data_IF_228371474099
#
_entry.id   IF_228371474099
#
_cell.length_a   1.000
_cell.length_b   1.000
_cell.length_c   1.000
_cell.angle_alpha   90.00
_cell.angle_beta   90.00
_cell.angle_gamma   90.00
#
_symmetry.space_group_name_H-M   'P 1'
#
loop_
_entity.id
_entity.type
_entity.pdbx_description
1 polymer ?
#
# COMPACT_ATOMS: atom_id res chain seq x y z
N UNK A 1 8.26 23.62 57.86
CA UNK A 1 9.31 23.42 56.44
C UNK A 1 9.94 24.21 56.34
N UNK A 2 11.04 24.12 55.52
CA UNK A 2 11.62 25.26 54.78
C UNK A 2 11.37 25.20 53.27
N UNK A 3 11.45 26.78 53.08
CA UNK A 3 10.99 27.08 51.61
C UNK A 3 11.48 25.90 50.43
N UNK A 4 12.91 25.65 50.85
CA UNK A 4 14.09 25.60 49.97
C UNK A 4 13.46 23.82 49.84
N UNK A 5 12.51 22.97 50.89
CA UNK A 5 12.23 21.72 50.59
C UNK A 5 10.80 21.84 49.46
N UNK A 6 9.89 22.71 49.47
CA UNK A 6 9.43 22.69 48.57
C UNK A 6 9.34 23.26 47.53
N UNK A 7 10.68 23.98 46.68
CA UNK A 7 10.91 24.40 45.87
C UNK A 7 11.70 23.02 45.14
N UNK A 8 12.56 22.54 46.32
CA UNK A 8 12.91 20.99 45.65
C UNK A 8 12.20 19.87 45.25
N UNK A 9 10.83 19.91 45.92
CA UNK A 9 9.82 19.05 45.59
C UNK A 9 9.29 19.74 44.58
N UNK A 10 9.06 20.24 44.23
CA UNK A 10 8.27 20.88 42.63
C UNK A 10 9.43 20.65 41.68
N UNK A 11 10.52 20.74 41.24
CA UNK A 11 11.75 20.80 40.53
C UNK A 11 11.48 18.99 40.29
N UNK A 12 11.62 17.97 41.21
CA UNK A 12 11.28 16.99 41.33
C UNK A 12 10.27 16.73 40.32
N UNK A 13 8.65 17.01 40.64
CA UNK A 13 7.57 16.74 39.80
C UNK A 13 7.91 17.24 38.97
N UNK A 14 8.56 18.13 38.52
CA UNK A 14 8.04 18.84 37.34
C UNK A 14 9.40 17.76 36.39
N UNK A 15 10.45 17.28 36.60
CA UNK A 15 11.68 16.30 36.05
C UNK A 15 10.52 15.25 35.85
N UNK A 16 9.66 14.47 36.99
CA UNK A 16 9.01 13.51 36.68
C UNK A 16 7.87 13.46 35.53
N UNK A 17 7.34 14.64 35.50
CA UNK A 17 6.06 14.99 34.12
C UNK A 17 6.67 15.26 33.25
N UNK A 18 7.54 15.79 33.36
CA UNK A 18 8.58 16.24 31.81
C UNK A 18 9.23 14.56 31.73
N UNK A 19 9.37 14.13 32.21
CA UNK A 19 10.09 12.44 31.90
C UNK A 19 9.00 11.68 31.16
N UNK A 20 8.46 11.59 31.93
CA UNK A 20 6.89 10.90 31.65
C UNK A 20 6.18 11.12 30.02
N UNK A 21 6.00 12.42 30.17
CA UNK A 21 5.56 13.36 28.84
C UNK A 21 6.35 12.87 27.68
N UNK A 22 7.97 12.86 28.09
CA UNK A 22 8.88 12.75 26.56
C UNK A 22 8.87 11.21 26.72
N UNK A 23 8.42 10.33 27.38
CA UNK A 23 8.73 8.80 27.39
C UNK A 23 7.40 8.71 26.61
N UNK A 24 6.56 9.34 26.49
CA UNK A 24 4.82 8.72 26.02
C UNK A 24 4.70 9.46 25.04
N UNK A 25 5.01 10.93 24.96
CA UNK A 25 4.91 11.59 23.21
C UNK A 25 5.30 10.31 22.05
N UNK A 26 4.03 9.97 21.52
CA UNK A 26 4.52 8.86 20.11
C UNK A 26 5.00 10.33 19.72
N UNK A 27 5.86 10.07 18.77
CA UNK A 27 6.55 10.31 17.55
C UNK A 27 5.57 9.97 16.42
N UNK A 28 4.69 11.27 16.32
CA UNK A 28 3.98 11.10 14.67
C UNK A 28 4.63 10.78 13.48
N UNK A 29 4.32 9.75 13.39
CA UNK A 29 4.85 9.27 12.02
C UNK A 29 4.37 9.79 11.03
N UNK A 30 5.12 11.15 10.45
CA UNK A 30 4.84 11.96 9.05
C UNK A 30 4.58 10.25 7.71
N UNK A 31 3.63 10.20 7.65
CA UNK A 31 3.64 9.83 5.90
C UNK A 31 3.96 10.98 5.01
N UNK A 32 4.96 11.04 4.07
CA UNK A 32 5.47 11.65 2.96
C UNK A 32 4.73 10.85 1.43
N UNK A 33 3.45 11.93 0.94
CA UNK A 33 2.76 11.64 -0.28
C UNK A 33 4.08 11.99 -1.31
N UNK A 34 3.61 11.58 -2.72
CA UNK A 34 4.61 11.60 -3.89
C UNK A 34 4.12 12.91 -4.39
N UNK A 35 4.61 13.48 -5.06
CA UNK A 35 4.40 14.56 -5.55
C UNK A 35 3.45 14.46 -6.73
N UNK A 36 2.34 15.15 -7.25
CA UNK A 36 1.37 15.28 -8.05
C UNK A 36 1.77 14.99 -9.55
N UNK A 37 2.91 15.73 -9.20
CA UNK A 37 3.68 15.14 -10.35
C UNK A 37 4.26 13.82 -11.36
N UNK A 38 3.91 12.87 -10.06
CA UNK A 38 4.47 11.96 -10.59
C UNK A 38 3.41 10.81 -11.02
N UNK A 39 1.59 11.78 -10.89
CA UNK A 39 0.66 10.71 -11.19
C UNK A 39 0.87 10.84 -13.31
N UNK A 40 1.20 11.23 -13.29
CA UNK A 40 1.21 11.47 -15.15
C UNK A 40 2.47 10.68 -15.77
N UNK A 41 2.95 9.87 -14.80
CA UNK A 41 4.12 8.59 -15.86
C UNK A 41 3.40 7.35 -14.79
N UNK A 42 2.09 7.61 -14.72
CA UNK A 42 1.19 6.24 -14.05
C UNK A 42 -0.09 6.05 -15.06
N UNK A 43 -0.96 5.17 -14.93
CA UNK A 43 -1.76 4.94 -15.61
C UNK A 43 -2.92 5.71 -14.59
N UNK A 44 -4.41 6.24 -15.46
CA UNK A 44 -4.36 6.32 -16.58
C UNK A 44 -4.08 7.20 -17.85
N UNK A 45 -2.72 8.27 -17.43
CA UNK A 45 -2.16 9.17 -18.16
C UNK A 45 -0.53 8.34 -18.76
N UNK A 46 -0.72 7.74 -18.16
CA UNK A 46 0.60 6.82 -18.87
C UNK A 46 0.59 5.34 -19.09
N UNK A 47 -0.03 4.84 -20.06
CA UNK A 47 -0.03 3.50 -20.56
C UNK A 47 0.86 2.61 -20.28
N UNK A 48 2.43 2.98 -20.52
CA UNK A 48 3.85 2.09 -20.28
C UNK A 48 4.35 2.33 -19.04
N UNK A 49 3.35 3.45 -18.22
CA UNK A 49 4.48 3.22 -16.64
C UNK A 49 5.75 3.58 -16.82
N UNK A 50 6.30 4.88 -17.36
CA UNK A 50 7.61 5.31 -17.99
C UNK A 50 8.20 5.30 -16.55
N UNK A 51 7.51 5.37 -15.52
CA UNK A 51 8.28 6.15 -14.06
C UNK A 51 8.69 4.31 -13.51
N UNK A 52 8.31 3.49 -13.53
CA UNK A 52 8.28 2.36 -13.41
C UNK A 52 9.77 1.85 -14.41
N UNK A 53 9.73 1.74 -15.44
CA UNK A 53 10.71 1.47 -16.67
C UNK A 53 11.52 2.27 -16.08
N UNK A 54 11.99 3.54 -15.91
CA UNK A 54 12.91 4.38 -15.63
C UNK A 54 13.98 3.62 -14.30
N UNK A 55 12.60 3.12 -13.58
CA UNK A 55 13.34 2.74 -12.30
C UNK A 55 13.70 1.10 -12.32
N UNK A 56 13.47 0.32 -13.21
CA UNK A 56 14.04 -0.25 -13.69
C UNK A 56 15.81 -0.54 -14.27
N UNK A 57 15.79 0.10 -15.69
CA UNK A 57 17.07 0.66 -15.54
C UNK A 57 17.49 0.98 -15.05
N UNK A 58 17.48 2.10 -14.02
CA UNK A 58 18.33 2.39 -13.35
C UNK A 58 18.81 1.23 -12.34
N UNK A 59 18.05 0.53 -11.68
CA UNK A 59 18.73 -0.96 -10.97
C UNK A 59 19.41 -1.60 -11.97
N UNK A 60 18.96 -1.82 -12.98
CA UNK A 60 20.08 -2.61 -13.97
C UNK A 60 21.38 -1.90 -14.33
N UNK A 61 21.57 -0.83 -14.66
CA UNK A 61 22.76 0.04 -14.90
C UNK A 61 23.67 0.29 -14.21
N UNK A 62 22.72 0.36 -12.42
CA UNK A 62 24.25 -0.15 -11.30
C UNK A 62 24.43 -1.05 -11.00
N UNK A 63 23.75 -2.10 -11.24
CA UNK A 63 24.12 -3.56 -11.52
C UNK A 63 25.63 -3.69 -12.43
N UNK A 64 25.55 -3.36 -13.53
CA UNK A 64 26.14 -3.34 -14.51
C UNK A 64 27.41 -2.45 -14.27
N UNK A 65 27.47 -1.22 -13.56
CA UNK A 65 28.61 -0.41 -13.88
C UNK A 65 29.44 -1.09 -12.83
N UNK A 66 28.84 -1.41 -11.88
CA UNK A 66 29.72 -1.94 -9.81
C UNK A 66 30.02 -3.60 -11.10
N UNK A 67 29.52 -4.70 -11.83
CA UNK A 67 30.00 -5.47 -12.49
C UNK A 67 30.85 -5.17 -13.15
N UNK A 68 30.66 -4.25 -14.35
CA UNK A 68 32.29 -3.94 -15.22
C UNK A 68 33.65 -3.48 -14.41
N UNK A 69 32.85 -2.76 -13.50
CA UNK A 69 34.02 -2.25 -12.49
C UNK A 69 35.18 -3.48 -11.89
N UNK A 70 34.40 -4.46 -11.54
CA UNK A 70 35.17 -5.63 -10.90
C UNK A 70 35.93 -6.34 -11.86
N UNK A 71 35.48 -6.09 -12.78
CA UNK A 71 35.80 -6.87 -14.15
C UNK A 71 37.23 -5.97 -14.61
N UNK A 72 37.20 -4.87 -14.25
CA UNK A 72 38.05 -4.16 -14.58
C UNK A 72 38.41 -4.11 -16.58
N UNK A 73 36.49 -4.16 -16.68
CA UNK A 73 35.89 -3.80 -18.46
C UNK A 73 35.99 -2.22 -18.20
N UNK A 74 36.73 -1.43 -18.57
CA UNK A 74 36.38 -0.12 -18.44
C UNK A 74 35.59 0.72 -19.77
N UNK A 75 35.75 -0.16 -21.09
CA UNK A 75 34.53 0.32 -22.26
C UNK A 75 32.94 0.35 -21.85
N UNK A 76 33.02 -0.88 -21.28
CA UNK A 76 31.84 -0.94 -21.02
C UNK A 76 31.04 0.04 -19.41
N UNK A 77 32.21 0.04 -18.92
CA UNK A 77 31.85 0.85 -17.46
C UNK A 77 31.59 1.83 -17.73
N UNK A 78 32.39 2.82 -18.80
CA UNK A 78 32.19 4.10 -19.22
C UNK A 78 30.98 4.18 -19.69
N UNK A 79 30.75 3.46 -20.68
CA UNK A 79 28.99 2.73 -21.58
C UNK A 79 27.86 3.24 -20.72
N UNK A 80 27.70 2.21 -19.24
CA UNK A 80 26.72 2.09 -18.50
C UNK A 80 26.89 3.36 -17.55
N UNK A 81 28.28 3.97 -17.28
CA UNK A 81 28.07 4.56 -16.63
C UNK A 81 27.29 6.07 -16.92
N UNK A 82 27.81 6.47 -18.24
CA UNK A 82 26.91 7.47 -19.44
C UNK A 82 25.31 6.97 -19.16
N UNK A 83 24.63 5.77 -19.39
CA UNK A 83 23.30 4.95 -19.24
C UNK A 83 22.74 5.54 -18.07
N UNK A 84 23.37 4.86 -16.84
CA UNK A 84 22.89 5.76 -15.27
C UNK A 84 23.04 6.98 -14.98
N UNK A 85 23.73 7.78 -15.76
CA UNK A 85 23.40 9.26 -15.31
C UNK A 85 22.51 9.60 -16.35
N UNK A 86 22.36 9.54 -17.35
CA UNK A 86 20.92 9.56 -18.49
C UNK A 86 19.61 9.51 -17.36
N UNK A 87 19.39 8.61 -16.81
CA UNK A 87 18.34 7.67 -16.26
C UNK A 87 18.26 8.48 -15.18
N UNK A 88 19.58 8.73 -14.25
CA UNK A 88 19.15 9.35 -12.95
C UNK A 88 18.62 10.75 -13.20
N UNK A 89 19.01 11.51 -14.08
CA UNK A 89 19.12 12.68 -14.27
C UNK A 89 17.59 12.81 -14.37
N UNK A 90 16.77 11.71 -15.66
CA UNK A 90 15.80 11.83 -16.02
C UNK A 90 14.81 11.76 -14.55
N UNK A 91 15.03 11.40 -13.17
CA UNK A 91 14.44 11.50 -12.25
C UNK A 91 13.79 12.74 -11.96
N UNK A 92 14.51 13.76 -12.22
CA UNK A 92 14.49 15.18 -11.74
C UNK A 92 13.74 16.31 -13.39
N UNK A 93 14.20 15.72 -13.98
CA UNK A 93 12.82 16.29 -15.04
C UNK A 93 11.57 15.32 -15.08
N UNK A 94 11.34 14.08 -15.10
CA UNK A 94 9.85 13.28 -14.94
C UNK A 94 9.05 14.05 -13.33
N UNK A 95 10.04 14.45 -12.10
CA UNK A 95 9.89 15.00 -11.07
C UNK A 95 10.08 16.46 -11.00
N UNK A 96 10.19 17.16 -10.45
CA UNK A 96 11.16 18.27 -10.66
C UNK A 96 11.02 18.44 -9.79
N UNK A 97 10.15 18.50 -8.23
CA UNK A 97 10.24 18.69 -6.72
C UNK A 97 11.46 17.88 -5.98
N UNK A 98 11.56 16.63 -6.27
CA UNK A 98 13.11 15.57 -6.42
C UNK A 98 14.03 15.68 -7.33
N UNK A 99 14.10 17.03 -7.72
CA UNK A 99 15.69 17.38 -8.58
C UNK A 99 16.72 17.72 -7.39
N UNK A 100 16.50 18.21 -6.27
CA UNK A 100 17.14 18.21 -5.15
C UNK A 100 17.06 17.13 -4.37
N UNK A 101 17.18 16.12 -4.59
CA UNK A 101 17.09 14.81 -3.49
C UNK A 101 18.41 13.87 -4.71
N UNK A 102 18.47 14.27 -5.79
CA UNK A 102 19.54 13.65 -6.58
C UNK A 102 20.72 13.95 -5.87
N UNK A 103 21.64 12.86 -6.24
CA UNK A 103 22.76 12.92 -5.36
C UNK A 103 23.84 12.98 -7.26
N UNK A 104 23.72 14.29 -7.35
CA UNK A 104 24.52 14.57 -8.85
C UNK A 104 26.31 14.81 -8.49
N UNK A 105 26.45 14.74 -7.63
CA UNK A 105 28.15 14.82 -7.13
C UNK A 105 28.36 13.25 -7.17
N UNK A 106 27.93 12.09 -6.58
CA UNK A 106 27.93 10.89 -6.81
C UNK A 106 27.72 10.29 -8.18
N UNK A 107 26.92 10.59 -8.86
CA UNK A 107 26.97 10.33 -10.15
C UNK A 107 28.47 10.82 -11.29
N UNK A 108 28.55 12.18 -10.63
CA UNK A 108 29.91 12.48 -11.50
C UNK A 108 31.21 12.21 -11.12
N UNK A 109 31.43 11.80 -9.69
CA UNK A 109 32.25 11.00 -9.21
C UNK A 109 32.61 9.77 -9.62
N UNK A 110 31.44 9.03 -10.19
CA UNK A 110 31.62 7.23 -10.92
C UNK A 110 31.81 7.63 -12.54
N UNK A 111 31.30 8.41 -13.20
CA UNK A 111 32.14 8.79 -14.57
C UNK A 111 33.63 9.14 -14.45
N UNK A 112 33.89 10.47 -13.60
CA UNK A 112 35.11 10.67 -13.29
C UNK A 112 36.26 9.49 -12.96
N UNK A 113 35.68 8.61 -11.93
CA UNK A 113 36.63 7.59 -11.45
C UNK A 113 36.86 6.25 -13.16
N UNK A 114 35.26 6.15 -12.98
CA UNK A 114 36.02 5.61 -14.30
C UNK A 114 36.79 6.02 -15.51
N UNK A 115 36.40 7.20 -15.78
CA UNK A 115 37.85 7.46 -17.00
C UNK A 115 39.17 7.25 -16.14
N UNK A 116 39.34 7.46 -15.25
CA UNK A 116 40.71 7.63 -14.59
C UNK A 116 40.88 6.34 -14.47
N UNK A 117 40.16 5.10 -14.38
CA UNK A 117 40.09 3.81 -14.33
C UNK A 117 40.42 3.32 -12.47
N UNK A 118 39.81 4.51 -11.96
CA UNK A 118 40.01 4.20 -10.19
C UNK A 118 38.69 3.22 -9.50
N UNK A 119 38.48 1.99 -10.01
CA UNK A 119 37.71 1.62 -10.12
C UNK A 119 37.32 0.86 -8.32
N UNK A 120 38.41 0.75 -7.77
CA UNK A 120 37.70 0.96 -5.93
C UNK A 120 36.73 1.80 -5.69
N UNK A 121 37.14 3.29 -6.27
CA UNK A 121 36.09 4.18 -6.38
C UNK A 121 35.01 4.41 -6.54
N UNK A 122 35.26 3.79 -7.85
CA UNK A 122 33.96 3.79 -9.14
C UNK A 122 32.86 2.46 -7.90
N UNK A 123 33.35 1.87 -7.22
CA UNK A 123 32.74 1.12 -6.69
C UNK A 123 31.75 1.30 -5.21
N UNK A 124 32.41 2.29 -4.36
CA UNK A 124 32.53 2.91 -3.13
C UNK A 124 31.07 4.03 -3.88
N UNK A 125 31.44 4.53 -4.60
CA UNK A 125 30.67 5.85 -4.98
C UNK A 125 29.24 5.04 -5.63
N UNK A 126 29.51 3.78 -5.95
CA UNK A 126 28.06 2.83 -6.54
C UNK A 126 27.39 2.57 -4.95
N UNK A 127 27.51 2.33 -4.07
CA UNK A 127 27.19 1.76 -2.88
C UNK A 127 26.71 3.09 -2.09
N UNK A 128 27.53 4.77 -2.44
CA UNK A 128 26.85 5.65 -1.82
C UNK A 128 25.79 6.11 -2.66
N UNK A 129 25.56 5.84 -3.68
CA UNK A 129 24.69 6.46 -4.72
C UNK A 129 23.20 5.23 -4.40
N UNK A 130 23.47 4.26 -3.93
CA UNK A 130 22.30 3.00 -3.61
C UNK A 130 22.16 3.43 -2.24
N UNK A 131 22.45 4.39 -1.39
CA UNK A 131 22.28 4.47 0.11
C UNK A 131 21.48 5.80 -0.48
N UNK A 132 21.77 6.81 -1.46
CA UNK A 132 20.57 7.64 -1.41
C UNK A 132 19.12 6.98 -2.09
N UNK A 133 19.29 6.20 -3.18
CA UNK A 133 18.14 5.12 -3.82
C UNK A 133 17.28 4.93 -2.68
N UNK A 134 17.84 4.45 -1.66
CA UNK A 134 17.40 3.44 -0.69
C UNK A 134 16.51 4.35 0.65
N UNK A 135 17.37 6.01 0.69
CA UNK A 135 16.48 6.63 1.80
C UNK A 135 15.20 7.31 0.71
N UNK A 136 15.28 7.32 -0.21
CA UNK A 136 14.02 7.73 -1.05
C UNK A 136 12.86 6.50 -1.56
N UNK A 137 13.53 5.85 -1.71
CA UNK A 137 12.46 4.25 -1.28
C UNK A 137 11.83 4.06 -0.34
N UNK A 138 12.43 4.38 0.81
CA UNK A 138 12.04 4.21 2.30
C UNK A 138 11.01 5.27 2.53
N UNK A 139 10.98 6.54 1.97
CA UNK A 139 9.92 7.34 2.23
C UNK A 139 9.07 7.36 1.09
N UNK A 140 8.98 7.00 0.03
CA UNK A 140 7.81 7.45 -1.01
C UNK A 140 7.81 5.84 -1.80
N UNK A 141 8.02 4.96 -1.88
CA UNK A 141 8.10 3.71 -1.89
C UNK A 141 7.09 2.90 -2.47
N UNK A 142 7.03 2.47 -1.11
CA UNK A 142 5.18 2.18 -0.65
C UNK A 142 4.07 3.05 -0.93
N UNK A 143 4.22 4.11 -0.45
CA UNK A 143 3.29 5.18 -0.79
C UNK A 143 2.75 5.05 -2.11
N UNK A 144 3.75 5.52 -3.29
CA UNK A 144 3.86 5.92 -4.41
C UNK A 144 2.80 4.17 -4.72
N UNK A 145 3.42 3.21 -4.72
CA UNK A 145 2.15 2.01 -5.25
C UNK A 145 1.31 2.06 -4.91
N UNK A 146 0.79 2.24 -3.43
CA UNK A 146 -0.69 2.39 -2.91
C UNK A 146 -0.99 3.33 -4.18
N UNK A 147 -0.92 4.77 -3.40
CA UNK A 147 -1.16 5.69 -4.48
C UNK A 147 -1.87 5.71 -6.10
N UNK A 148 -0.58 4.80 -6.72
CA UNK A 148 -0.73 4.95 -8.45
C UNK A 148 -1.27 3.32 -9.11
N UNK A 149 -1.05 2.49 -8.10
CA UNK A 149 -0.50 1.13 -8.61
C UNK A 149 -2.09 0.36 -8.15
N UNK A 150 -2.50 0.82 -7.43
CA UNK A 150 -3.72 0.01 -6.72
C UNK A 150 -4.94 0.64 -6.93
N UNK A 151 -6.18 -0.56 -7.12
CA UNK A 151 -7.18 0.12 -7.99
C UNK A 151 -7.97 1.64 -7.36
N UNK A 152 -8.62 1.85 -7.76
CA UNK A 152 -9.47 3.34 -7.44
C UNK A 152 -11.04 2.98 -7.38
N UNK A 153 -11.71 3.11 -6.23
CA UNK A 153 -12.15 2.11 -5.91
C UNK A 153 -13.70 3.30 -5.71
N UNK A 154 -13.47 4.54 -5.61
CA UNK A 154 -14.17 5.82 -6.37
C UNK A 154 -14.58 5.81 -7.35
N UNK A 155 -13.88 5.29 -8.46
CA UNK A 155 -14.36 5.42 -9.52
C UNK A 155 -14.85 3.94 -10.08
N UNK A 156 -15.26 3.13 -9.31
CA UNK A 156 -15.76 2.07 -9.39
C UNK A 156 -17.36 2.03 -9.43
N UNK A 157 -18.18 1.87 -10.46
CA UNK A 157 -19.81 1.29 -10.13
C UNK A 157 -19.62 -0.56 -10.06
N UNK A 158 -20.53 -1.00 -9.01
CA UNK A 158 -20.80 -2.08 -8.96
C UNK A 158 -21.99 -2.53 -9.93
N UNK A 159 -22.61 -1.23 -10.31
CA UNK A 159 -24.04 -1.39 -11.13
C UNK A 159 -24.65 -0.04 -11.77
N UNK A 160 -25.33 0.35 -12.51
CA UNK A 160 -25.60 1.63 -13.12
C UNK A 160 -26.24 2.60 -11.64
N UNK A 161 -25.37 3.52 -11.53
CA UNK A 161 -25.62 4.34 -10.57
C UNK A 161 -25.57 3.90 -8.98
N UNK A 162 -24.73 2.72 -9.16
CA UNK A 162 -24.15 2.02 -7.75
C UNK A 162 -23.04 2.28 -7.07
N UNK A 163 -22.02 3.48 -7.15
CA UNK A 163 -21.07 3.90 -6.00
C UNK A 163 -20.76 2.37 -5.54
N UNK A 164 -19.15 2.20 -5.73
CA UNK A 164 -18.63 0.86 -4.77
C UNK A 164 -18.55 0.40 -3.14
N UNK A 165 -18.32 2.28 -2.71
CA UNK A 165 -18.50 2.57 -1.47
C UNK A 165 -19.92 2.31 -0.67
N UNK A 166 -21.23 2.43 -1.75
CA UNK A 166 -22.52 2.24 -1.24
C UNK A 166 -22.89 1.37 -1.42
N UNK A 167 -22.74 0.31 -2.13
CA UNK A 167 -22.65 -1.16 -1.99
C UNK A 167 -22.59 -1.76 -0.50
N UNK A 168 -20.74 -1.31 -0.34
CA UNK A 168 -20.12 -1.62 0.22
C UNK A 168 -20.96 -1.62 1.79
N UNK A 169 -21.84 -0.23 2.01
CA UNK A 169 -22.49 -0.02 2.98
C UNK A 169 -23.69 -1.19 3.04
N UNK A 170 -24.50 -1.51 1.66
CA UNK A 170 -25.30 -2.00 1.63
C UNK A 170 -25.28 -3.66 2.26
N UNK A 171 -23.80 -3.90 1.87
CA UNK A 171 -23.46 -5.43 2.42
C UNK A 171 -23.34 -5.37 3.90
N UNK A 172 -22.84 -4.71 4.47
CA UNK A 172 -22.32 -4.50 5.98
C UNK A 172 -23.61 -4.16 6.36
N UNK A 173 -24.59 -3.65 6.50
CA UNK A 173 -26.17 -3.83 6.58
C UNK A 173 -26.37 -5.02 7.08
N UNK A 174 -26.31 -6.01 5.64
CA UNK A 174 -27.73 -6.99 5.43
C UNK A 174 -26.70 -8.06 6.63
N UNK A 175 -25.36 -7.84 6.62
CA UNK A 175 -24.99 -8.89 7.35
C UNK A 175 -24.96 -8.44 9.07
N UNK A 176 -24.75 -6.79 9.25
CA UNK A 176 -25.77 -7.00 10.69
C UNK A 176 -26.97 -7.18 10.79
N UNK A 177 -28.07 -7.34 9.98
CA UNK A 177 -29.26 -7.40 9.90
C UNK A 177 -29.82 -8.81 9.97
N UNK A 178 -29.26 -9.45 9.65
CA UNK A 178 -28.80 -10.73 9.44
C UNK A 178 -28.83 -11.49 11.14
N UNK A 179 -27.41 -10.79 11.57
CA UNK A 179 -27.21 -11.36 12.94
C UNK A 179 -27.91 -10.94 14.12
N UNK A 180 -28.84 -9.69 13.78
CA UNK A 180 -29.94 -8.84 14.90
C UNK A 180 -31.03 -9.82 14.84
N UNK A 181 -31.39 -9.93 13.28
CA UNK A 181 -32.83 -10.90 13.20
C UNK A 181 -32.28 -12.08 13.89
N UNK A 182 -31.17 -12.63 13.92
CA UNK A 182 -31.07 -14.02 14.44
C UNK A 182 -31.25 -14.22 15.40
N UNK A 183 -30.32 -13.45 15.97
CA UNK A 183 -30.64 -13.29 17.56
C UNK A 183 -31.96 -12.80 18.46
N UNK A 184 -32.71 -12.03 17.70
CA UNK A 184 -34.10 -11.47 18.28
C UNK A 184 -34.88 -12.63 17.87
N UNK A 185 -34.65 -13.84 17.04
CA UNK A 185 -35.16 -15.04 16.94
C UNK A 185 -36.66 -14.49 15.44
N UNK A 186 -35.82 -13.41 14.56
CA UNK A 186 -37.22 -12.94 13.54
C UNK A 186 -36.35 -13.67 12.26
N UNK A 187 -36.52 -14.79 12.14
CA UNK A 187 -35.86 -15.85 11.00
C UNK A 187 -36.15 -15.15 9.88
N UNK A 188 -37.52 -15.23 9.11
CA UNK A 188 -37.91 -14.52 7.95
C UNK A 188 -37.40 -13.34 7.66
N UNK A 189 -36.94 -12.47 8.47
CA UNK A 189 -35.93 -10.99 8.75
C UNK A 189 -34.52 -11.87 8.07
N UNK A 190 -34.24 -12.59 8.98
CA UNK A 190 -33.08 -13.05 8.51
C UNK A 190 -32.47 -13.40 7.32
N UNK A 191 -33.44 -14.51 6.80
CA UNK A 191 -33.48 -14.92 5.49
C UNK A 191 -33.27 -14.02 4.34
N UNK A 192 -34.23 -13.20 4.60
CA UNK A 192 -34.86 -11.86 3.77
C UNK A 192 -33.56 -11.52 3.41
N UNK A 193 -32.73 -10.83 4.37
CA UNK A 193 -31.41 -10.33 4.95
C UNK A 193 -30.31 -10.89 3.86
N UNK A 194 -30.34 -12.32 4.50
CA UNK A 194 -29.28 -13.57 3.42
C UNK A 194 -29.81 -13.39 1.58
N UNK A 195 -30.57 -13.13 1.74
CA UNK A 195 -31.40 -13.31 -0.19
C UNK A 195 -30.51 -12.07 -0.47
N UNK A 196 -30.30 -11.11 0.03
CA UNK A 196 -30.40 -9.38 -0.69
C UNK A 196 -28.74 -9.69 -0.48
N UNK A 197 -27.74 -10.07 0.58
CA UNK A 197 -26.73 -10.33 0.82
C UNK A 197 -25.73 -11.34 -0.39
N UNK A 198 -26.86 -12.78 -0.36
CA UNK A 198 -26.68 -13.29 -1.64
C UNK A 198 -25.98 -12.55 -2.71
N UNK A 199 -26.93 -12.06 -3.51
CA UNK A 199 -27.47 -10.91 -4.65
C UNK A 199 -26.67 -10.20 -4.58
N UNK A 200 -26.33 -9.56 -3.41
CA UNK A 200 -25.07 -8.05 -3.36
C UNK A 200 -23.65 -8.71 -3.66
N UNK A 201 -23.66 -9.83 -3.39
CA UNK A 201 -21.77 -10.41 -3.35
C UNK A 201 -21.54 -11.13 -4.60
N UNK A 202 -22.65 -11.67 -5.42
CA UNK A 202 -22.77 -11.83 -6.94
C UNK A 202 -22.64 -10.65 -7.65
N UNK A 203 -23.18 -9.28 -7.59
CA UNK A 203 -22.67 -7.98 -8.20
C UNK A 203 -21.29 -8.03 -7.98
N UNK A 204 -21.07 -8.19 -6.64
CA UNK A 204 -19.27 -7.70 -6.22
C UNK A 204 -18.61 -8.78 -7.54
N UNK A 205 -18.80 -9.68 -7.46
CA UNK A 205 -18.10 -10.62 -8.31
C UNK A 205 -18.03 -10.21 -9.37
N UNK A 206 -18.55 -9.51 -10.18
CA UNK A 206 -18.65 -9.28 -11.55
C UNK A 206 -18.15 -8.04 -11.74
N UNK A 207 -17.56 -7.20 -10.76
CA UNK A 207 -16.60 -6.08 -10.51
C UNK A 207 -15.49 -6.57 -10.15
N UNK A 208 -15.19 -7.61 -9.39
CA UNK A 208 -13.47 -7.93 -9.18
C UNK A 208 -12.82 -9.00 -10.26
N UNK A 209 -14.28 -9.66 -11.39
CA UNK A 209 -13.34 -10.25 -12.61
C UNK A 209 -12.76 -9.54 -13.47
N UNK A 210 -13.43 -8.43 -13.33
CA UNK A 210 -12.77 -6.86 -14.38
C UNK A 210 -11.34 -6.81 -13.71
N UNK A 211 -11.27 -6.77 -12.29
CA UNK A 211 -9.98 -6.69 -11.69
C UNK A 211 -8.72 -7.98 -12.02
N UNK A 212 -9.23 -8.62 -11.40
CA UNK A 212 -8.75 -9.94 -11.33
C UNK A 212 -8.87 -11.02 -12.47
N UNK A 213 -8.69 -10.52 -13.63
CA UNK A 213 -8.71 -11.19 -14.88
C UNK A 213 -8.25 -12.26 -15.32
N UNK A 214 -6.70 -12.10 -14.58
CA UNK A 214 -5.81 -13.69 -14.70
C UNK A 214 -6.30 -14.80 -13.59
N UNK A 215 -6.68 -14.03 -12.45
CA UNK A 215 -7.34 -14.76 -11.25
C UNK A 215 -8.39 -15.83 -11.67
N UNK A 216 -8.35 -17.31 -10.96
CA UNK A 216 -9.00 -18.05 -11.35
C UNK A 216 -10.07 -18.39 -10.57
N UNK A 217 -9.93 -17.89 -9.17
CA UNK A 217 -10.29 -17.84 -8.52
C UNK A 217 -12.11 -16.93 -8.29
N UNK A 218 -13.18 -17.83 -8.67
CA UNK A 218 -14.07 -17.01 -8.56
C UNK A 218 -14.86 -16.22 -7.22
N UNK A 219 -15.32 -14.95 -7.57
CA UNK A 219 -15.86 -14.26 -6.31
C UNK A 219 -17.28 -14.43 -6.48
N UNK A 220 -18.41 -14.43 -5.08
CA UNK A 220 -17.77 -15.37 -4.14
C UNK A 220 -17.40 -16.45 -4.38
N UNK A 221 -16.31 -17.17 -3.92
CA UNK A 221 -15.50 -18.43 -4.35
C UNK A 221 -16.85 -19.10 -3.44
N UNK A 222 -16.92 -20.64 -4.07
CA UNK A 222 -17.18 -22.02 -3.82
C UNK A 222 -17.51 -22.10 -2.34
N UNK A 223 -16.27 -22.14 -1.56
CA UNK A 223 -16.32 -21.99 0.20
C UNK A 223 -17.25 -20.95 0.59
N UNK A 224 -17.45 -19.53 0.07
CA UNK A 224 -18.43 -18.97 0.32
C UNK A 224 -19.75 -19.32 0.01
N UNK A 225 -20.49 -19.69 -1.04
CA UNK A 225 -21.42 -20.12 -1.43
C UNK A 225 -21.96 -21.31 -0.61
N UNK A 226 -20.83 -21.93 -0.02
CA UNK A 226 -21.57 -23.37 0.93
C UNK A 226 -21.75 -22.53 2.02
N UNK A 227 -20.84 -21.80 2.60
CA UNK A 227 -21.04 -21.10 3.89
C UNK A 227 -22.48 -20.43 4.07
N UNK A 228 -23.44 -19.43 2.73
CA UNK A 228 -24.10 -19.46 2.66
C UNK A 228 -25.37 -19.91 2.49
N UNK A 229 -25.19 -21.21 2.18
CA UNK A 229 -25.51 -22.18 2.25
C UNK A 229 -26.20 -23.02 3.70
N UNK A 230 -25.38 -23.42 4.28
CA UNK A 230 -25.32 -23.51 5.42
C UNK A 230 -25.66 -22.51 6.51
N UNK A 231 -25.68 -21.25 6.20
CA UNK A 231 -26.27 -20.17 6.95
C UNK A 231 -27.79 -20.67 6.89
N UNK A 232 -28.51 -20.30 5.48
CA UNK A 232 -29.01 -20.42 4.89
C UNK A 232 -30.59 -21.79 5.92
N UNK A 233 -29.65 -22.77 5.97
CA UNK A 233 -30.19 -23.92 6.10
C UNK A 233 -30.58 -23.64 8.07
N UNK A 234 -29.18 -23.69 8.39
CA UNK A 234 -29.31 -23.06 10.41
C UNK A 234 -30.86 -21.76 10.69
N UNK A 235 -30.90 -20.94 9.60
CA UNK A 235 -31.69 -19.81 9.66
C UNK A 235 -33.50 -20.77 9.50
N UNK A 236 -33.04 -21.68 8.91
CA UNK A 236 -34.79 -22.50 8.61
C UNK A 236 -34.65 -23.41 9.66
N UNK A 237 -33.86 -23.95 10.82
CA UNK A 237 -33.88 -25.15 11.44
C UNK A 237 -34.01 -23.96 12.91
N UNK A 238 -33.58 -23.19 13.09
CA UNK A 238 -33.28 -22.04 14.48
C UNK A 238 -32.03 -22.54 15.22
N UNK A 239 -31.34 -22.96 14.20
CA UNK A 239 -29.40 -23.22 14.58
C UNK A 239 -28.89 -22.31 15.18
N UNK A 240 -29.37 -21.65 16.14
CA UNK A 240 -28.20 -20.05 16.13
C UNK A 240 -27.05 -20.37 16.99
N UNK A 241 -26.44 -21.29 17.34
CA UNK A 241 -25.12 -21.16 17.23
C UNK A 241 -24.55 -21.79 16.17
N UNK A 242 -24.62 -22.18 15.34
CA UNK A 242 -24.43 -22.38 13.64
C UNK A 242 -25.08 -21.43 13.05
N UNK A 243 -25.88 -20.77 13.13
CA UNK A 243 -26.15 -19.59 12.43
C UNK A 243 -24.95 -18.50 12.57
N UNK A 244 -24.26 -18.57 13.82
CA UNK A 244 -23.37 -17.24 14.28
C UNK A 244 -22.00 -18.14 13.97
N UNK A 245 -21.31 -19.17 13.71
CA UNK A 245 -20.43 -19.49 13.37
C UNK A 245 -20.43 -19.35 11.83
N UNK A 246 -21.22 -19.77 11.34
CA UNK A 246 -21.61 -19.89 9.82
C UNK A 246 -21.84 -18.26 9.39
N UNK A 247 -21.83 -17.01 9.67
CA UNK A 247 -22.03 -15.78 9.94
C UNK A 247 -20.27 -15.15 10.12
N UNK A 248 -19.95 -15.62 11.18
CA UNK A 248 -18.52 -15.80 11.23
C UNK A 248 -17.65 -15.93 10.35
N UNK A 249 -17.58 -17.12 9.92
CA UNK A 249 -16.99 -17.90 8.35
C UNK A 249 -17.01 -17.19 7.46
N UNK A 250 -18.38 -16.48 7.18
CA UNK A 250 -18.75 -15.61 5.75
C UNK A 250 -17.77 -14.52 5.80
N UNK A 251 -17.49 -13.47 7.29
CA UNK A 251 -17.72 -12.76 7.33
C UNK A 251 -16.01 -12.53 6.82
N UNK A 252 -15.27 -13.59 7.74
CA UNK A 252 -13.60 -14.01 7.51
C UNK A 252 -13.48 -14.34 5.73
N UNK A 253 -14.30 -15.23 5.60
CA UNK A 253 -13.74 -15.79 3.91
C UNK A 253 -13.87 -14.10 2.94
N UNK A 254 -15.25 -13.34 3.19
CA UNK A 254 -15.91 -12.50 1.92
C UNK A 254 -14.98 -11.21 2.71
N UNK A 255 -15.12 -10.73 4.01
CA UNK A 255 -14.63 -9.05 3.99
C UNK A 255 -13.52 -8.98 4.48
N UNK A 256 -12.66 -10.09 5.60
CA UNK A 256 -11.71 -9.75 5.71
C UNK A 256 -10.60 -10.22 4.81
N UNK A 257 -10.60 -10.96 3.91
CA UNK A 257 -9.54 -11.29 3.35
C UNK A 257 -9.80 -9.69 1.85
N UNK A 258 -10.92 -9.35 1.78
CA UNK A 258 -10.62 -8.60 0.71
C UNK A 258 -10.35 -6.97 0.93
N UNK A 259 -10.39 -6.76 2.33
CA UNK A 259 -10.17 -5.65 3.68
C UNK A 259 -8.99 -5.65 3.63
N UNK A 260 -8.06 -6.81 3.98
CA UNK A 260 -7.22 -6.91 4.23
C UNK A 260 -5.56 -6.51 3.56
N UNK A 261 -6.42 -6.86 2.25
CA UNK A 261 -5.66 -6.47 0.45
C UNK A 261 -6.13 -4.90 0.16
N UNK A 262 -7.14 -4.58 -0.06
CA UNK A 262 -7.70 -3.29 -0.87
C UNK A 262 -8.32 -2.45 0.26
N UNK A 263 -8.41 -2.40 1.40
CA UNK A 263 -8.85 -1.17 2.56
C UNK A 263 -7.90 -0.61 2.47
N UNK A 264 -6.76 -0.56 3.06
CA UNK A 264 -5.47 0.50 3.21
C UNK A 264 -4.85 1.32 1.79
N UNK A 265 -5.14 0.74 0.68
CA UNK A 265 -4.39 1.47 -0.35
C UNK A 265 -6.22 2.01 -0.78
N UNK A 266 -7.35 1.63 -0.62
CA UNK A 266 -8.37 2.37 -0.37
C UNK A 266 -8.20 3.53 0.33
N UNK A 267 -7.88 4.20 1.57
CA UNK A 267 -7.68 4.66 2.43
C UNK A 267 -6.59 5.73 2.23
N UNK A 268 -6.09 5.12 1.81
CA UNK A 268 -4.55 6.33 1.04
C UNK A 268 -5.03 6.95 0.12
N UNK A 269 -5.87 6.62 -1.08
CA UNK A 269 -6.08 7.34 -2.39
C UNK A 269 -7.13 8.51 -1.71
N UNK A 270 -7.80 8.30 -0.28
CA UNK A 270 -8.79 9.11 -0.04
C UNK A 270 -7.95 10.83 1.02
N UNK A 271 -6.66 10.39 1.12
CA UNK A 271 -5.68 11.53 1.50
C UNK A 271 -5.62 12.65 0.64
#
# INVERSE_FOLDING_TARGET
MKWIHFIVLQAILILLVAGVVYKHTDKATVVKLPPKALAQWYKPENKRHVWLHNMFKLRREMQAVAFYAEQKDNERLVEWGLKLNEHYQAIGEMVPNWNKKLDSVTIENIQSRAASHDYPAVLAAVESLQKNCDACHVDYQAITALTYRSADFSAIDVAPSLPFDKHMRVLSKQVNQIKIASEDGQLDLALSSLIELKKGMNKLGKVCSTCHKQDKQAYPSEQMQQTMLSLEQNLKTGQAKQQAKDLGSLAVAACATCHGTHRLAAGVKGL
#
